data_IF_023406592838
#
_entry.id   IF_023406592838
#
_cell.length_a   1.000
_cell.length_b   1.000
_cell.length_c   1.000
_cell.angle_alpha   90.00
_cell.angle_beta   90.00
_cell.angle_gamma   90.00
#
_symmetry.space_group_name_H-M   'P 1'
#
loop_
_entity.id
_entity.type
_entity.pdbx_description
1 polymer ?
#
# COMPACT_ATOMS: atom_id res chain seq x y z
N UNK A 1 10.04 -13.51 5.80
CA UNK A 1 10.40 -12.86 5.10
C UNK A 1 10.24 -13.56 3.68
N UNK A 2 10.39 -12.65 2.64
CA UNK A 2 10.44 -13.26 1.26
C UNK A 2 11.47 -12.74 0.35
N UNK A 3 11.77 -13.23 0.02
CA UNK A 3 13.63 -12.77 -0.44
C UNK A 3 13.66 -12.60 -2.17
N UNK A 4 12.71 -12.40 -2.72
CA UNK A 4 12.12 -11.80 -4.01
C UNK A 4 11.58 -11.09 -4.56
N UNK A 5 10.98 -10.24 -5.47
CA UNK A 5 9.73 -9.79 -6.28
C UNK A 5 8.82 -10.80 -6.83
N UNK A 6 9.73 -11.67 -7.20
CA UNK A 6 8.04 -12.89 -7.93
C UNK A 6 7.72 -13.35 -6.84
N UNK A 7 8.40 -13.99 -5.46
CA UNK A 7 7.44 -14.70 -4.18
C UNK A 7 6.61 -13.29 -3.56
N UNK A 8 7.02 -12.09 -3.74
CA UNK A 8 6.72 -11.40 -2.97
C UNK A 8 4.87 -10.96 -3.27
N UNK A 9 5.04 -10.64 -4.82
CA UNK A 9 4.04 -10.59 -5.75
C UNK A 9 2.99 -11.95 -5.88
N UNK A 10 3.44 -13.37 -5.96
CA UNK A 10 2.29 -14.24 -5.50
C UNK A 10 2.01 -14.52 -4.07
N UNK A 11 2.45 -13.95 -2.98
CA UNK A 11 2.57 -14.00 -1.31
C UNK A 11 0.67 -13.85 -1.17
N UNK A 12 -0.01 -14.56 -0.85
CA UNK A 12 -1.09 -14.04 -0.39
C UNK A 12 -1.28 -13.88 0.94
N UNK A 13 -0.15 -13.54 2.29
CA UNK A 13 -0.42 -12.99 3.03
C UNK A 13 -1.01 -11.56 3.11
N UNK A 14 -1.77 -11.46 3.34
CA UNK A 14 -2.88 -10.10 3.65
C UNK A 14 -2.34 -8.84 4.16
N UNK A 15 -2.34 -7.69 3.67
CA UNK A 15 -1.71 -6.55 4.61
C UNK A 15 -2.11 -6.73 5.82
N UNK A 16 -3.89 -6.42 5.95
CA UNK A 16 -4.36 -6.70 7.31
C UNK A 16 -4.00 -7.79 8.44
N UNK A 17 -3.38 -8.69 8.44
CA UNK A 17 -2.66 -9.64 9.02
C UNK A 17 -1.56 -9.34 9.32
N UNK A 18 -0.27 -8.56 8.48
CA UNK A 18 0.96 -8.02 8.74
C UNK A 18 0.70 -6.47 9.61
N UNK A 19 -0.65 -5.78 9.62
CA UNK A 19 -0.94 -4.53 10.14
C UNK A 19 -1.15 -5.17 11.06
N UNK A 20 -2.52 -6.29 11.58
CA UNK A 20 -2.86 -6.26 13.01
C UNK A 20 -2.78 -7.35 13.86
N UNK A 21 -2.10 -8.80 13.16
CA UNK A 21 -1.61 -9.69 14.21
C UNK A 21 -0.24 -9.15 15.00
N UNK A 22 -0.11 -10.12 16.02
CA UNK A 22 1.40 -10.03 17.07
C UNK A 22 2.40 -10.92 15.98
N UNK A 23 2.86 -10.21 15.95
CA UNK A 23 4.47 -11.13 15.29
C UNK A 23 5.63 -10.25 15.91
N UNK A 24 6.57 -11.47 16.11
CA UNK A 24 8.16 -11.01 16.58
C UNK A 24 8.64 -9.92 15.30
N UNK A 25 8.36 -8.74 15.10
CA UNK A 25 8.78 -7.70 14.05
C UNK A 25 10.08 -7.12 14.83
N UNK A 26 10.27 -6.88 15.66
CA UNK A 26 11.94 -6.46 15.75
C UNK A 26 12.87 -7.42 16.02
N UNK A 27 12.58 -8.93 15.86
CA UNK A 27 12.93 -10.10 15.49
C UNK A 27 14.00 -10.31 17.30
N UNK A 28 13.30 -9.85 17.81
CA UNK A 28 14.08 -9.86 19.47
C UNK A 28 13.38 -10.42 20.63
N UNK A 29 12.21 -11.81 19.77
CA UNK A 29 11.25 -12.39 20.69
C UNK A 29 10.23 -11.25 21.39
N UNK A 30 10.08 -10.23 21.15
CA UNK A 30 8.82 -9.60 21.55
C UNK A 30 7.51 -9.31 20.71
N UNK A 31 6.95 -9.86 20.71
CA UNK A 31 5.78 -9.83 19.43
C UNK A 31 5.27 -8.37 19.61
N UNK A 32 4.63 -8.03 18.87
CA UNK A 32 4.10 -6.72 18.97
C UNK A 32 3.29 -6.99 17.87
N UNK A 33 2.03 -5.94 17.40
CA UNK A 33 0.75 -5.41 16.95
C UNK A 33 1.08 -4.01 16.21
N UNK A 34 1.79 -4.51 14.90
CA UNK A 34 2.28 -3.08 14.00
C UNK A 34 1.71 -1.59 14.09
N UNK A 35 0.42 -1.90 14.10
CA UNK A 35 -0.88 -1.03 14.04
C UNK A 35 -0.90 -0.17 15.01
N UNK A 36 -0.16 -0.66 16.64
CA UNK A 36 -0.71 0.00 17.42
C UNK A 36 0.66 0.72 18.11
N UNK A 37 2.04 0.25 17.62
CA UNK A 37 3.18 1.31 17.42
C UNK A 37 3.34 2.19 16.82
N UNK A 38 3.84 3.42 17.45
CA UNK A 38 4.40 4.69 16.40
C UNK A 38 5.64 4.41 15.67
N UNK A 39 6.61 3.24 16.34
CA UNK A 39 7.74 2.88 15.67
C UNK A 39 7.55 1.87 13.99
N UNK A 40 6.62 1.48 14.10
CA UNK A 40 5.72 0.97 12.37
C UNK A 40 5.13 2.22 12.04
N UNK A 41 5.35 3.63 11.65
CA UNK A 41 5.08 4.26 11.08
C UNK A 41 3.91 4.17 10.19
N UNK A 42 4.17 3.61 8.98
CA UNK A 42 3.23 2.72 7.56
C UNK A 42 1.93 2.05 8.11
N UNK A 43 2.22 1.22 9.41
CA UNK A 43 1.67 0.35 9.67
C UNK A 43 0.50 1.04 10.74
N UNK A 44 1.19 2.16 11.62
CA UNK A 44 0.62 2.04 12.65
C UNK A 44 -0.42 3.41 11.63
N UNK A 45 -0.13 4.67 11.30
CA UNK A 45 -1.16 5.12 10.03
C UNK A 45 -2.20 4.38 9.39
N UNK A 46 -1.99 3.79 8.65
CA UNK A 46 -2.60 2.31 8.21
C UNK A 46 -3.89 1.97 9.25
N UNK A 47 -3.37 1.52 10.22
CA UNK A 47 -4.11 1.00 11.50
C UNK A 47 -4.95 2.06 12.11
N UNK A 48 -4.96 3.28 11.96
CA UNK A 48 -5.45 3.97 12.48
C UNK A 48 -6.12 5.25 11.50
N UNK A 49 -6.18 4.71 10.15
CA UNK A 49 -6.94 5.53 9.12
C UNK A 49 -8.03 6.28 9.54
N UNK A 50 -8.96 5.54 10.37
CA UNK A 50 -10.24 6.01 10.50
C UNK A 50 -10.40 7.23 11.40
N UNK A 51 -9.52 7.37 12.34
CA UNK A 51 -8.95 8.40 12.66
C UNK A 51 -8.50 9.64 12.41
N UNK A 52 -7.93 9.62 11.07
CA UNK A 52 -6.92 10.81 10.78
C UNK A 52 -7.89 11.68 9.78
N UNK A 53 -6.80 13.02 10.31
CA UNK A 53 -7.51 14.39 9.61
C UNK A 53 -7.86 14.05 8.33
N UNK A 54 -7.07 13.00 7.52
CA UNK A 54 -6.92 13.05 6.14
C UNK A 54 -8.36 11.73 5.41
N UNK A 55 -9.07 11.16 6.40
CA UNK A 55 -10.05 11.11 6.12
C UNK A 55 -11.30 11.85 6.56
N UNK A 56 -11.35 12.19 7.61
CA UNK A 56 -11.85 12.91 8.50
C UNK A 56 -12.33 14.04 8.02
N UNK A 57 -11.48 14.78 6.88
CA UNK A 57 -11.83 15.87 6.39
C UNK A 57 -12.46 16.28 5.13
N UNK A 58 -12.57 14.70 5.09
CA UNK A 58 -13.33 14.08 3.75
C UNK A 58 -14.71 13.57 3.67
N UNK A 59 -15.26 13.73 4.73
CA UNK A 59 -16.29 13.40 4.67
C UNK A 59 -17.22 14.29 5.10
N UNK A 60 -17.42 15.52 4.81
CA UNK A 60 -17.91 16.34 4.15
C UNK A 60 -19.11 16.60 5.54
N UNK A 61 -18.80 16.41 6.74
CA UNK A 61 -20.01 16.06 8.04
C UNK A 61 -20.98 15.42 7.79
N UNK A 62 -20.53 14.03 7.05
CA UNK A 62 -21.40 12.68 7.61
C UNK A 62 -20.22 12.03 8.55
N UNK A 63 -21.06 11.23 9.46
CA UNK A 63 -20.17 10.31 10.35
C UNK A 63 -19.64 9.04 9.30
N UNK A 64 -18.28 8.31 9.51
CA UNK A 64 -18.10 7.29 9.26
C UNK A 64 -18.90 5.83 9.31
N UNK A 65 -19.12 5.21 8.61
CA UNK A 65 -20.02 3.57 9.19
C UNK A 65 -19.02 3.21 10.40
N UNK A 66 -20.36 2.70 11.27
CA UNK A 66 -19.51 1.91 12.76
C UNK A 66 -18.67 1.19 12.32
N UNK A 67 -18.78 0.44 10.56
CA UNK A 67 -18.53 -1.04 10.16
C UNK A 67 -17.00 -0.22 10.02
N UNK A 68 -16.27 1.11 9.55
CA UNK A 68 -15.14 1.22 9.36
C UNK A 68 -14.46 1.95 10.02
N UNK A 69 -15.41 2.40 11.27
CA UNK A 69 -14.75 3.32 12.51
C UNK A 69 -14.28 2.27 13.43
N UNK A 70 -13.75 1.17 13.75
CA UNK A 70 -13.04 -0.08 14.39
C UNK A 70 -11.57 -0.55 14.37
N UNK A 71 -10.48 -0.36 15.13
CA UNK A 71 -9.23 -1.79 14.83
C UNK A 71 -9.77 -2.58 13.95
N UNK A 72 -8.78 -3.05 13.13
CA UNK A 72 -8.74 -4.20 12.38
C UNK A 72 -9.46 -4.23 10.93
N UNK A 73 -9.95 -3.35 10.81
CA UNK A 73 -10.28 -2.72 9.39
C UNK A 73 -9.42 -2.40 8.26
N UNK A 74 -9.09 -0.76 8.46
CA UNK A 74 -8.19 -0.30 8.06
C UNK A 74 -6.53 -1.11 8.35
N UNK A 75 -6.00 -1.20 6.68
CA UNK A 75 -4.61 -1.85 7.02
C UNK A 75 -3.49 -1.48 5.23
N UNK A 76 -2.09 -1.40 6.03
CA UNK A 76 -1.07 -1.35 5.11
C UNK A 76 -1.12 -2.53 4.10
N UNK A 77 -1.49 -2.26 2.57
CA UNK A 77 -1.63 -3.42 1.52
C UNK A 77 -0.32 -3.90 1.42
N UNK A 78 -0.36 -5.68 1.50
CA UNK A 78 0.72 -6.69 0.85
C UNK A 78 0.96 -6.10 -0.81
N UNK A 79 2.44 -6.31 -1.20
CA UNK A 79 2.74 -6.72 -2.24
C UNK A 79 1.71 -6.48 -3.30
N UNK A 80 1.37 -8.21 -2.83
CA UNK A 80 0.11 -9.05 -4.08
C UNK A 80 -0.69 -7.90 -4.39
N UNK A 81 -1.33 -7.68 -3.19
CA UNK A 81 -2.72 -6.57 -2.36
C UNK A 81 -2.87 -5.42 -3.84
N UNK A 82 -1.69 -4.77 -3.45
CA UNK A 82 -1.47 -3.65 -4.38
C UNK A 82 -1.16 -4.66 -6.16
N UNK A 83 -0.81 -5.67 -6.21
CA UNK A 83 -0.73 -6.13 -7.85
C UNK A 83 -2.16 -6.03 -8.55
N UNK A 84 -3.33 -6.85 -7.48
CA UNK A 84 -4.53 -7.63 -7.59
C UNK A 84 -5.24 -6.57 -8.15
N UNK A 85 -5.40 -4.95 -7.45
CA UNK A 85 -5.53 -3.91 -7.29
C UNK A 85 -5.13 -3.14 -9.05
N UNK A 86 -4.05 -3.00 -8.78
CA UNK A 86 -3.61 -2.10 -10.44
C UNK A 86 -3.81 -2.98 -11.38
N UNK A 87 -3.61 -4.38 -11.35
CA UNK A 87 -4.31 -5.68 -12.58
C UNK A 87 -5.66 -5.15 -12.71
N UNK A 88 -6.31 -5.61 -11.73
CA UNK A 88 -8.11 -4.44 -12.03
C UNK A 88 -8.31 -2.95 -12.65
N UNK A 89 -7.22 -2.52 -12.73
CA UNK A 89 -7.17 -1.20 -12.98
C UNK A 89 -6.61 -1.01 -14.00
N UNK A 90 -5.72 -1.85 -14.52
CA UNK A 90 -5.33 -1.78 -15.83
C UNK A 90 -6.03 -2.71 -16.73
N UNK A 91 -6.95 -2.89 -16.77
CA UNK A 91 -7.28 -3.64 -17.58
C UNK A 91 -6.79 -5.64 -18.09
N UNK A 92 -6.44 -5.82 -17.15
CA UNK A 92 -6.20 -7.33 -17.16
C UNK A 92 -5.17 -8.10 -17.19
N UNK A 93 -4.69 -7.19 -17.78
CA UNK A 93 -3.13 -8.08 -18.25
C UNK A 93 -1.93 -9.28 -16.87
N UNK A 94 -2.33 -9.59 -16.49
CA UNK A 94 -1.62 -10.54 -15.55
C UNK A 94 -0.24 -10.76 -16.42
N UNK A 95 1.16 -10.13 -16.14
CA UNK A 95 2.40 -10.43 -16.56
C UNK A 95 2.72 -11.31 -15.39
N UNK A 96 3.03 -12.72 -15.87
CA UNK A 96 3.41 -13.54 -15.08
C UNK A 96 5.12 -13.52 -14.09
N UNK A 97 5.31 -12.87 -14.12
CA UNK A 97 6.91 -12.81 -14.21
C UNK A 97 7.13 -11.53 -14.18
N UNK A 98 6.96 -10.81 -12.90
CA UNK A 98 7.67 -9.41 -12.50
C UNK A 98 8.59 -9.22 -11.91
N UNK A 99 9.97 -9.11 -12.83
CA UNK A 99 11.36 -8.61 -12.15
C UNK A 99 11.20 -7.43 -12.17
N UNK A 100 12.54 -6.66 -11.05
CA UNK A 100 12.75 -5.62 -10.77
C UNK A 100 12.66 -4.78 -11.65
N UNK A 101 11.63 -3.51 -11.56
CA UNK A 101 11.32 -2.00 -12.43
C UNK A 101 10.82 -3.01 -13.56
N UNK A 102 10.29 -3.55 -13.93
CA UNK A 102 9.10 -4.23 -15.14
C UNK A 102 7.70 -3.48 -15.59
N UNK A 103 8.00 -2.28 -16.35
CA UNK A 103 6.70 -1.35 -16.28
C UNK A 103 6.11 -2.55 -16.70
N UNK A 104 4.28 -2.34 -16.06
CA UNK A 104 3.03 -2.73 -16.32
C UNK A 104 2.56 -1.87 -17.26
N UNK A 105 1.86 -2.05 -18.41
CA UNK A 105 1.00 -1.56 -18.87
C UNK A 105 -0.11 -0.88 -18.39
N UNK A 106 -0.60 0.41 -18.63
CA UNK A 106 -1.57 0.48 -17.71
C UNK A 106 -2.07 1.77 -18.17
N UNK A 107 -3.00 2.29 -18.18
CA UNK A 107 -3.84 3.95 -18.45
C UNK A 107 -3.85 4.61 -17.46
N UNK A 108 -2.64 5.14 -17.00
CA UNK A 108 -2.49 6.17 -15.77
C UNK A 108 -3.68 7.44 -15.68
N UNK A 109 -3.69 8.06 -16.87
CA UNK A 109 -4.57 9.59 -17.23
C UNK A 109 -5.90 9.07 -16.74
N UNK A 110 -6.56 7.73 -17.32
CA UNK A 110 -8.14 7.58 -16.64
C UNK A 110 -8.22 7.27 -15.49
N UNK A 111 -7.20 6.32 -14.74
CA UNK A 111 -7.15 5.58 -13.66
C UNK A 111 -7.13 7.23 -12.70
N UNK A 112 -6.36 8.32 -13.04
CA UNK A 112 -6.16 9.84 -12.21
C UNK A 112 -6.80 10.18 -12.45
N UNK A 113 -8.07 10.62 -13.83
CA UNK A 113 -9.21 11.52 -13.98
C UNK A 113 -10.42 10.80 -13.11
N UNK A 114 -10.39 9.15 -13.14
CA UNK A 114 -11.10 8.96 -12.03
C UNK A 114 -11.40 9.12 -10.73
N UNK A 115 -10.02 9.14 -9.99
CA UNK A 115 -10.32 9.30 -8.61
C UNK A 115 -9.79 10.57 -8.31
N UNK A 116 -9.72 12.03 -8.97
CA UNK A 116 -9.58 13.18 -8.99
C UNK A 116 -11.57 13.76 -9.32
N UNK A 117 -12.54 13.03 -10.19
CA UNK A 117 -13.96 13.55 -10.48
C UNK A 117 -14.41 12.44 -8.82
N UNK A 118 -13.88 12.04 -8.36
CA UNK A 118 -14.45 11.25 -7.08
C UNK A 118 -14.51 11.89 -6.05
N UNK A 119 -13.41 12.95 -5.96
CA UNK A 119 -13.00 14.08 -5.14
C UNK A 119 -11.78 12.84 -4.46
N UNK A 120 -11.05 12.58 -4.55
CA UNK A 120 -9.96 11.03 -4.21
C UNK A 120 -8.80 11.49 -4.25
N UNK A 121 -7.40 11.36 -3.83
CA UNK A 121 -6.29 11.43 -3.90
C UNK A 121 -5.86 10.73 -5.22
N UNK A 122 -5.54 11.13 -6.63
CA UNK A 122 -4.71 10.73 -7.31
C UNK A 122 -3.94 8.95 -6.96
N UNK A 123 -3.60 7.98 -7.59
CA UNK A 123 -2.87 6.79 -7.37
C UNK A 123 -2.05 7.21 -8.37
N UNK A 124 -1.45 8.07 -8.96
CA UNK A 124 -0.31 8.72 -9.82
C UNK A 124 0.10 9.63 -9.79
N UNK A 125 1.52 10.14 -9.91
CA UNK A 125 1.79 12.21 -9.57
C UNK A 125 0.79 12.94 -10.69
N UNK A 126 1.37 13.51 -10.92
CA UNK A 126 1.02 14.95 -10.99
C UNK A 126 1.89 14.60 -13.17
N UNK A 127 1.85 15.48 -13.93
CA UNK A 127 2.55 15.64 -14.85
C UNK A 127 3.69 16.45 -15.07
N UNK A 128 3.65 17.40 -14.05
CA UNK A 128 5.23 17.65 -13.65
C UNK A 128 5.81 16.87 -12.55
N UNK A 129 5.09 16.05 -12.01
CA UNK A 129 5.97 15.52 -10.48
C UNK A 129 5.38 13.95 -10.86
N UNK A 130 5.60 12.71 -11.99
CA UNK A 130 4.61 11.94 -12.71
C UNK A 130 4.56 10.80 -11.89
N UNK A 131 5.80 10.66 -11.07
CA UNK A 131 6.11 9.68 -9.90
C UNK A 131 5.35 9.53 -8.71
N UNK A 132 4.97 8.37 -7.81
CA UNK A 132 4.57 8.28 -6.76
C UNK A 132 4.70 7.05 -6.14
N UNK A 133 5.10 7.04 -5.10
CA UNK A 133 5.84 5.69 -4.39
C UNK A 133 5.35 5.49 -3.40
N UNK A 134 4.45 4.20 -3.07
CA UNK A 134 3.76 3.28 -1.99
C UNK A 134 4.30 2.37 -1.48
N UNK A 135 4.20 2.69 0.00
CA UNK A 135 4.82 1.43 1.18
C UNK A 135 3.60 -0.05 0.86
N UNK A 136 4.02 -0.66 1.17
CA UNK A 136 3.86 -2.41 1.26
C UNK A 136 4.32 -2.71 2.43
N UNK A 137 2.77 -3.57 2.90
CA UNK A 137 3.47 -4.33 4.46
C UNK A 137 4.30 -5.32 4.80
N UNK A 138 4.32 -6.23 3.14
CA UNK A 138 5.74 -7.31 2.42
C UNK A 138 6.81 -6.59 3.23
N UNK A 139 7.44 -7.55 3.93
CA UNK A 139 8.80 -7.21 4.07
C UNK A 139 9.84 -8.33 3.46
N UNK A 140 11.12 -7.69 2.75
CA UNK A 140 11.86 -8.76 2.50
C UNK A 140 12.83 -9.03 3.11
N UNK A 141 13.39 -8.30 4.33
CA UNK A 141 14.32 -9.24 5.05
C UNK A 141 14.14 -8.00 6.47
N UNK A 142 15.08 -8.16 7.20
CA UNK A 142 14.93 -7.12 8.46
C UNK A 142 15.56 -5.53 7.86
N UNK A 143 16.17 -5.50 6.76
CA UNK A 143 16.57 -4.67 6.44
C UNK A 143 16.22 -3.49 4.95
N UNK A 144 15.35 -4.70 4.73
CA UNK A 144 14.63 -4.01 3.19
C UNK A 144 13.08 -4.51 3.31
N UNK A 145 12.50 -3.42 2.44
CA UNK A 145 10.99 -3.82 2.23
C UNK A 145 10.34 -3.92 0.85
N UNK A 146 9.22 -3.87 0.42
CA UNK A 146 8.78 -4.31 -0.83
C UNK A 146 8.15 -2.53 -1.48
N UNK A 147 7.91 -2.25 -2.25
CA UNK A 147 7.35 -1.11 -2.34
C UNK A 147 7.00 -0.69 -3.81
N UNK A 148 5.60 -0.08 -4.46
CA UNK A 148 5.28 0.03 -5.74
C UNK A 148 5.16 1.38 -6.02
N UNK A 149 5.58 1.63 -7.36
CA UNK A 149 5.44 3.61 -7.46
C UNK A 149 4.91 3.22 -8.88
N UNK A 150 4.10 4.27 -9.28
CA UNK A 150 3.27 4.65 -10.35
C UNK A 150 4.00 5.69 -11.28
N UNK A 151 3.82 5.63 -12.72
CA UNK A 151 3.88 6.89 -13.82
C UNK A 151 2.89 7.61 -14.26
N UNK A 152 2.39 8.47 -14.51
CA UNK A 152 1.57 9.77 -14.94
C UNK A 152 1.63 8.92 -16.53
N UNK A 153 2.98 9.17 -17.10
CA UNK A 153 3.75 8.41 -18.60
C UNK A 153 3.93 7.12 -18.77
N UNK A 154 4.21 6.65 -17.40
CA UNK A 154 4.78 5.14 -17.18
C UNK A 154 4.31 4.53 -17.06
N UNK A 155 4.69 2.88 -16.49
CA UNK A 155 3.96 2.19 -16.00
C UNK A 155 3.31 2.26 -14.39
N UNK A 156 3.29 1.01 -13.95
CA UNK A 156 3.37 0.88 -12.36
C UNK A 156 4.67 -0.01 -12.51
N UNK A 157 5.19 -0.20 -10.87
CA UNK A 157 6.42 -1.11 -10.96
C UNK A 157 6.30 -1.35 -9.44
N UNK A 158 7.36 -2.71 -9.49
CA UNK A 158 6.99 -3.46 -8.30
C UNK A 158 8.87 -3.54 -7.87
N UNK A 159 9.25 -3.02 -6.94
CA UNK A 159 10.77 -2.66 -6.30
C UNK A 159 10.79 -3.56 -4.92
N UNK A 160 11.60 -3.00 -4.69
CA UNK A 160 12.44 -3.09 -2.68
C UNK A 160 13.42 -2.17 -2.88
N UNK A 161 13.25 -1.33 -1.19
CA UNK A 161 14.42 -0.51 -0.77
C UNK A 161 14.51 -0.99 0.31
N UNK A 162 15.21 0.29 0.92
CA UNK A 162 16.09 0.02 2.20
C UNK A 162 15.16 0.54 3.49
N UNK A 163 15.38 0.30 4.81
CA UNK A 163 13.69 0.38 5.61
C UNK A 163 14.11 1.95 5.73
N UNK A 164 15.80 2.70 5.82
CA UNK A 164 15.99 3.88 6.01
C UNK A 164 15.92 4.81 4.68
N UNK A 165 15.66 4.46 3.80
CA UNK A 165 15.03 5.55 2.74
C UNK A 165 14.04 5.84 2.70
N UNK A 166 13.61 7.09 1.88
CA UNK A 166 12.43 7.84 2.58
C UNK A 166 11.54 7.25 2.44
N UNK A 167 10.20 7.68 3.28
CA UNK A 167 9.04 7.59 3.39
C UNK A 167 8.05 7.12 2.52
N UNK A 168 8.11 6.44 1.93
CA UNK A 168 6.53 6.52 0.63
C UNK A 168 5.57 6.60 1.41
N UNK A 169 4.75 6.84 0.24
CA UNK A 169 3.16 7.18 1.21
C UNK A 169 2.47 6.43 1.41
N UNK A 170 2.08 5.94 2.58
CA UNK A 170 0.96 5.31 3.14
C UNK A 170 -0.63 5.40 2.54
N UNK A 171 -1.08 4.46 1.52
CA UNK A 171 -2.20 4.24 1.19
C UNK A 171 -3.24 3.32 2.03
N UNK A 172 -3.61 3.48 2.66
CA UNK A 172 -4.57 2.20 3.89
C UNK A 172 -5.50 1.77 3.03
N UNK A 173 -5.93 0.00 2.67
CA UNK A 173 -7.20 -0.39 2.47
C UNK A 173 -7.73 -0.93 2.96
N UNK A 174 -8.80 -1.36 2.82
CA UNK A 174 -10.04 -1.43 3.61
C UNK A 174 -10.35 -2.41 3.64
N UNK A 175 -10.54 -3.57 4.22
CA UNK A 175 -11.23 -4.90 4.93
C UNK A 175 -12.95 -5.17 4.63
N UNK A 176 -13.68 -5.59 3.63
CA UNK A 176 -14.74 -5.11 3.92
C UNK A 176 -15.43 -6.46 3.85
#
# INVERSE_FOLDING_TARGET
>A
MIPNITDATNNTVSGQVWTWESYDSYHNGHPIVKAKDPNFEGFYYAGNFYQSTDLTSKLNGKTLSSNLNKDGVWYLPSFNEWREVLVKLGFGTVVPVLTFNTPLAWKSKMIHYAFRVAGGAPIVGEPSDPWVYYQCSTEKDSDRFYYIYTGYYNGMYFSESYKFYPHYITRPFVAY
#
